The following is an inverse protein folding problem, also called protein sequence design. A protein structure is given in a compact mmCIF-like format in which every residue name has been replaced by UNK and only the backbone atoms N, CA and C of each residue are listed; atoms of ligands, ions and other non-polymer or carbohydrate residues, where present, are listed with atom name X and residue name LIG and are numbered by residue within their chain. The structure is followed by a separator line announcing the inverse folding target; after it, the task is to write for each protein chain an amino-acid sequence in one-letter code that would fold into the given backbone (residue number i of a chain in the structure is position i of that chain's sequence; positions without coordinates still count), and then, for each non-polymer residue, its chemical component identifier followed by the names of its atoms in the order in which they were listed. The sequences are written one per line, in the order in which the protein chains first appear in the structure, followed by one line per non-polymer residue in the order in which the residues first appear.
data_IF_701318904988
#
_entry.id   IF_701318904988
#
_cell.length_a   1.000
_cell.length_b   1.000
_cell.length_c   1.000
_cell.angle_alpha   90.00
_cell.angle_beta   90.00
_cell.angle_gamma   90.00
#
_symmetry.space_group_name_H-M   'P 1'
#
loop_
_entity.id
_entity.type
_entity.pdbx_description
1 polymer ?
#
# COMPACT_ATOMS: atom_id res chain seq x y z
N UNK A 1 17.54 -5.35 -17.31
CA UNK A 1 16.76 -4.82 -15.90
C UNK A 1 17.94 -3.99 -14.59
N UNK A 2 17.33 -3.51 -13.88
CA UNK A 2 18.53 -2.68 -13.08
C UNK A 2 19.29 -1.67 -13.78
N UNK A 3 18.40 -0.41 -14.46
CA UNK A 3 19.06 0.33 -14.88
C UNK A 3 19.06 2.19 -14.19
N UNK A 4 19.14 2.01 -12.93
CA UNK A 4 19.25 3.11 -11.87
C UNK A 4 20.25 3.34 -12.05
N UNK A 5 20.65 4.45 -12.33
CA UNK A 5 21.93 5.39 -12.16
C UNK A 5 22.16 5.82 -10.56
N UNK A 6 21.07 5.35 -9.85
CA UNK A 6 21.32 6.15 -8.54
C UNK A 6 20.25 5.55 -7.48
N UNK A 7 20.24 5.53 -6.27
CA UNK A 7 19.08 4.64 -5.59
C UNK A 7 17.61 5.62 -5.05
N UNK A 8 16.65 4.27 -5.01
CA UNK A 8 15.30 4.57 -5.33
C UNK A 8 14.60 3.74 -4.37
N UNK A 9 13.33 4.10 -4.30
CA UNK A 9 12.41 2.89 -3.69
C UNK A 9 11.28 2.77 -4.26
N UNK A 10 10.34 1.84 -3.86
CA UNK A 10 9.21 2.24 -4.05
C UNK A 10 7.95 2.10 -3.20
N UNK A 11 6.76 3.00 -3.74
CA UNK A 11 5.36 2.88 -2.88
C UNK A 11 4.68 1.43 -3.38
N UNK A 12 4.02 0.68 -2.90
CA UNK A 12 3.17 -0.23 -3.31
C UNK A 12 1.48 0.55 -3.26
N UNK A 13 0.96 0.47 -4.37
CA UNK A 13 -0.19 0.45 -4.68
C UNK A 13 -0.79 -0.34 -4.51
N UNK A 14 -2.29 -0.34 -3.07
CA UNK A 14 -3.46 -1.21 -2.85
C UNK A 14 -3.75 -1.30 -3.20
N UNK A 15 -4.22 -1.81 -4.67
CA UNK A 15 -5.59 -1.83 -5.65
C UNK A 15 -6.65 -2.59 -5.46
N UNK A 16 -6.57 -3.72 -4.16
CA UNK A 16 -7.89 -4.37 -3.62
C UNK A 16 -7.19 -4.42 -2.33
N UNK A 17 -8.30 -4.19 -1.49
CA UNK A 17 -8.33 -4.09 -0.01
C UNK A 17 -8.89 -5.12 0.46
N UNK A 18 -8.48 -5.90 0.85
CA UNK A 18 -8.86 -7.80 1.25
C UNK A 18 -7.78 -8.23 2.33
N UNK A 19 -8.72 -9.17 3.01
CA UNK A 19 -7.43 -10.19 4.11
C UNK A 19 -6.46 -10.47 3.69
N UNK A 20 -6.37 -10.76 2.63
CA UNK A 20 -4.87 -11.34 1.95
C UNK A 20 -3.72 -10.22 1.90
N UNK A 21 -4.21 -9.60 1.02
CA UNK A 21 -3.35 -8.00 0.96
C UNK A 21 -3.06 -7.10 2.04
N UNK A 22 -4.24 -7.24 3.11
CA UNK A 22 -3.95 -6.55 4.43
C UNK A 22 -1.97 -6.86 5.03
N UNK A 23 -2.43 -8.25 5.15
CA UNK A 23 -1.12 -9.27 5.44
C UNK A 23 -0.05 -9.39 4.29
N UNK A 24 -0.25 -9.16 3.23
CA UNK A 24 1.06 -9.10 2.53
C UNK A 24 2.06 -7.36 2.56
N UNK A 25 0.73 -6.67 3.26
CA UNK A 25 1.53 -5.29 4.20
C UNK A 25 2.89 -5.75 4.95
N UNK A 26 2.52 -6.13 6.22
CA UNK A 26 3.42 -7.13 6.86
C UNK A 26 4.76 -7.48 6.35
N UNK A 27 4.76 -8.38 5.29
CA UNK A 27 6.06 -8.91 4.59
C UNK A 27 6.40 -7.79 3.73
N UNK A 28 5.45 -6.88 2.94
CA UNK A 28 6.15 -5.86 2.20
C UNK A 28 6.84 -4.53 3.00
N UNK A 29 6.56 -4.33 4.28
CA UNK A 29 7.23 -3.43 5.48
C UNK A 29 8.15 -4.12 5.70
N UNK A 30 8.50 -5.63 5.86
CA UNK A 30 9.59 -6.14 6.20
C UNK A 30 11.02 -6.07 5.32
N UNK A 31 10.33 -6.26 3.88
CA UNK A 31 11.34 -6.03 2.59
C UNK A 31 11.39 -4.72 2.14
N UNK A 32 11.14 -3.93 3.18
CA UNK A 32 11.58 -2.48 2.75
C UNK A 32 10.72 -1.37 2.38
N UNK A 33 9.99 -2.22 2.12
CA UNK A 33 8.53 -1.22 1.19
C UNK A 33 7.60 -0.53 2.23
N UNK A 34 7.70 0.38 3.22
CA UNK A 34 7.10 1.04 4.21
C UNK A 34 5.73 2.13 4.03
N UNK A 35 5.39 2.04 2.64
CA UNK A 35 4.33 3.45 1.94
C UNK A 35 3.40 2.94 1.09
N UNK A 36 2.25 2.95 1.23
CA UNK A 36 1.29 2.65 0.55
C UNK A 36 0.46 3.30 -0.22
N UNK A 37 0.36 3.42 -1.54
CA UNK A 37 -0.80 4.28 -1.93
C UNK A 37 -2.07 3.53 -2.41
N UNK A 38 -3.01 4.57 -1.91
CA UNK A 38 -4.80 3.74 -1.96
C UNK A 38 -5.20 5.25 -2.80
N UNK A 39 -6.04 5.06 -3.60
CA UNK A 39 -7.40 6.23 -4.86
C UNK A 39 -8.36 6.31 -4.34
N UNK A 40 -8.63 7.66 -3.86
CA UNK A 40 -10.56 7.83 -3.72
C UNK A 40 -11.10 7.93 -5.06
N UNK A 41 -10.26 7.87 -6.33
CA UNK A 41 -10.30 7.94 -7.45
C UNK A 41 -10.60 7.06 -8.59
N UNK A 42 -10.90 7.01 -9.78
CA UNK A 42 -10.73 5.97 -11.05
C UNK A 42 -11.40 4.94 -10.18
N UNK A 43 -12.80 4.79 -10.31
CA UNK A 43 -13.75 4.09 -10.23
C UNK A 43 -13.73 2.71 -11.20
N UNK A 44 -13.91 1.64 -10.86
CA UNK A 44 -13.58 -0.24 -11.50
C UNK A 44 -11.89 -0.16 -11.62
N UNK A 45 -11.61 0.43 -11.64
CA UNK A 45 -9.83 0.19 -11.72
C UNK A 45 -9.11 -0.04 -10.33
N UNK A 46 -8.93 1.39 -9.51
CA UNK A 46 -8.44 1.64 -8.37
C UNK A 46 -9.22 2.21 -7.39
N UNK A 47 -10.34 2.47 -7.38
CA UNK A 47 -11.27 3.01 -6.49
C UNK A 47 -10.69 2.53 -5.00
N UNK A 48 -10.51 3.24 -3.73
CA UNK A 48 -10.98 2.22 -2.51
C UNK A 48 -12.18 3.51 -1.89
N UNK A 49 -13.05 2.72 -0.96
CA UNK A 49 -14.04 3.33 -0.33
C UNK A 49 -13.34 3.03 0.83
N UNK A 50 -14.16 4.01 1.95
CA UNK A 50 -13.98 4.59 3.19
C UNK A 50 -13.32 3.28 3.79
N UNK A 51 -14.47 2.11 3.96
CA UNK A 51 -14.20 1.32 4.79
C UNK A 51 -12.80 0.26 4.36
N UNK A 52 -12.62 0.18 3.29
CA UNK A 52 -11.64 0.10 2.37
C UNK A 52 -9.64 0.62 2.98
N UNK A 53 -10.12 2.13 2.95
CA UNK A 53 -9.20 3.07 3.79
C UNK A 53 -8.82 2.77 4.89
N UNK A 54 -9.85 2.56 5.91
CA UNK A 54 -9.58 2.86 7.51
C UNK A 54 -9.17 1.18 7.43
N UNK A 55 -9.46 0.19 6.67
CA UNK A 55 -8.40 -1.23 7.22
C UNK A 55 -7.40 -1.78 7.01
N UNK A 56 -7.16 -0.31 6.00
CA UNK A 56 -5.43 -0.02 5.39
C UNK A 56 -4.65 0.61 6.35
N UNK A 57 -5.34 2.01 7.30
CA UNK A 57 -4.94 2.44 8.00
C UNK A 57 -4.64 1.95 9.32
N UNK A 58 -5.73 0.88 9.89
CA UNK A 58 -5.89 0.24 11.04
C UNK A 58 -4.61 -0.53 10.57
N UNK A 59 -4.41 -1.65 9.49
CA UNK A 59 -3.27 -2.42 9.62
C UNK A 59 -1.29 -1.83 9.39
N UNK A 60 -1.87 -0.26 8.96
CA UNK A 60 -0.75 0.39 8.62
C UNK A 60 -0.01 1.14 10.23
N UNK A 61 -1.39 1.05 10.85
CA UNK A 61 -1.33 1.33 12.73
C UNK A 61 -0.12 0.36 13.36
N UNK A 62 -0.43 -1.07 12.81
CA UNK A 62 0.38 -2.47 13.63
C UNK A 62 1.52 -2.56 13.15
N UNK A 63 1.64 -2.40 12.02
CA UNK A 63 3.04 -2.86 11.36
C UNK A 63 3.94 -1.21 10.93
N UNK A 64 3.43 0.07 10.72
CA UNK A 64 4.40 1.36 10.98
C UNK A 64 4.31 1.90 9.01
N UNK A 65 3.77 0.78 8.58
CA UNK A 65 3.61 1.32 7.18
C UNK A 65 2.73 3.01 7.01
N UNK A 66 2.82 3.78 5.93
CA UNK A 66 2.25 4.91 5.79
C UNK A 66 1.34 5.08 4.39
N UNK A 67 0.24 4.88 4.84
CA UNK A 67 -0.82 5.40 4.24
C UNK A 67 -1.01 6.28 3.29
N UNK A 68 -1.27 6.75 1.97
CA UNK A 68 -1.01 7.54 1.18
C UNK A 68 -2.07 7.47 0.17
N UNK A 69 -2.89 8.72 -0.05
CA UNK A 69 -3.91 9.32 -0.85
C UNK A 69 -3.50 9.66 -2.23
#
# INVERSE_FOLDING_TARGET
DGNCAIDYAFHMILADVNPSSLKEMDRLVAEGVTSFKLFMAYPGVFYSDDGQILRAMQQASGNGGLIMM
#
